data_IF_869229562118
#
_entry.id   IF_869229562118
#
_cell.length_a   1.000
_cell.length_b   1.000
_cell.length_c   1.000
_cell.angle_alpha   90.00
_cell.angle_beta   90.00
_cell.angle_gamma   90.00
#
_symmetry.space_group_name_H-M   'P 1'
#
loop_
_entity.id
_entity.type
_entity.pdbx_description
1 polymer ?
#
# COMPACT_ATOMS: atom_id res chain seq x y z
N UNK A 1 17.72 8.44 15.71
CA UNK A 1 16.60 7.62 15.04
C UNK A 1 15.32 7.73 16.49
N UNK A 2 14.23 8.10 15.81
CA UNK A 2 13.35 8.09 17.06
C UNK A 2 12.54 6.92 17.54
N UNK A 3 12.22 6.19 18.82
CA UNK A 3 11.79 5.00 18.73
C UNK A 3 10.60 5.11 17.57
N UNK A 4 10.03 3.71 17.20
CA UNK A 4 8.88 3.92 16.33
C UNK A 4 7.65 4.06 17.23
N UNK A 5 6.14 4.91 16.50
CA UNK A 5 5.47 4.92 17.51
C UNK A 5 5.17 3.74 18.25
N UNK A 6 3.85 3.79 19.22
CA UNK A 6 3.22 2.58 19.55
C UNK A 6 1.92 2.25 18.66
N UNK A 7 1.82 0.40 18.35
CA UNK A 7 0.48 0.41 17.18
C UNK A 7 1.05 -0.49 16.51
N UNK A 8 -0.13 -0.44 15.77
CA UNK A 8 -0.05 -0.88 14.16
C UNK A 8 0.73 0.14 13.22
N UNK A 9 1.51 -0.51 12.51
CA UNK A 9 2.21 0.20 11.13
C UNK A 9 1.71 -0.74 9.70
N UNK A 10 0.96 0.14 8.69
CA UNK A 10 0.71 -0.40 7.80
C UNK A 10 2.13 -0.06 7.11
N UNK A 11 2.30 -1.53 6.56
CA UNK A 11 4.03 -1.03 5.62
C UNK A 11 3.62 -1.96 4.41
N UNK A 12 4.45 -1.07 3.24
CA UNK A 12 4.46 -1.26 2.21
C UNK A 12 5.84 -0.70 1.18
N UNK A 13 6.18 -1.56 0.55
CA UNK A 13 7.29 -0.31 -0.81
C UNK A 13 6.05 0.03 -1.63
N UNK A 14 6.57 1.35 -1.76
CA UNK A 14 6.18 2.20 -2.67
C UNK A 14 5.71 2.29 -4.20
N UNK A 15 4.22 1.84 -4.39
CA UNK A 15 3.10 2.07 -5.29
C UNK A 15 2.59 0.24 -5.18
N UNK A 16 2.67 -0.12 -3.76
CA UNK A 16 1.61 -1.56 -3.57
C UNK A 16 0.64 -1.45 -3.36
N UNK A 17 -0.01 -0.17 -3.10
CA UNK A 17 -1.72 -0.37 -2.46
C UNK A 17 -1.94 0.50 -0.89
N UNK A 18 -0.86 0.89 -0.38
CA UNK A 18 -1.18 1.57 0.74
C UNK A 18 -1.89 2.54 1.18
N UNK A 19 -1.95 3.20 0.16
CA UNK A 19 -2.97 4.47 0.00
C UNK A 19 -4.41 3.82 0.10
N UNK A 20 -4.83 2.90 -0.69
CA UNK A 20 -6.01 1.76 -0.66
C UNK A 20 -6.47 1.43 0.81
N UNK A 21 -5.10 0.94 1.63
CA UNK A 21 -5.04 0.19 2.77
C UNK A 21 -5.58 1.26 3.87
N UNK A 22 -5.20 2.65 3.82
CA UNK A 22 -5.36 3.83 4.61
C UNK A 22 -6.57 4.35 4.28
N UNK A 23 -6.86 4.36 3.33
CA UNK A 23 -8.94 5.10 2.77
C UNK A 23 -9.89 3.38 3.51
N UNK A 24 -9.27 2.45 3.62
CA UNK A 24 -10.29 1.09 3.89
C UNK A 24 -9.77 1.59 5.56
N UNK A 25 -8.56 1.31 6.48
CA UNK A 25 -8.52 1.50 7.58
C UNK A 25 -9.00 3.51 8.10
N UNK A 26 -9.40 3.93 7.31
CA UNK A 26 -10.14 5.64 7.66
C UNK A 26 -11.25 5.62 8.16
N UNK A 27 -11.85 4.92 6.42
CA UNK A 27 -13.35 4.65 6.34
C UNK A 27 -13.45 3.64 7.40
N UNK A 28 -13.39 2.46 7.96
CA UNK A 28 -13.40 1.51 9.22
C UNK A 28 -13.62 2.19 10.21
N UNK A 29 -12.36 3.19 10.80
CA UNK A 29 -12.71 4.45 11.38
C UNK A 29 -14.28 5.22 12.07
N UNK A 30 -14.24 5.51 10.56
CA UNK A 30 -14.86 6.67 10.51
C UNK A 30 -16.40 6.36 10.08
N UNK A 31 -16.92 4.42 10.55
CA UNK A 31 -17.85 3.97 10.34
C UNK A 31 -18.48 3.75 11.76
N UNK A 32 -17.05 3.34 12.32
CA UNK A 32 -17.41 3.08 13.78
C UNK A 32 -17.52 4.82 14.81
N UNK A 33 -17.10 5.69 14.32
CA UNK A 33 -17.28 6.65 15.33
C UNK A 33 -17.59 7.84 14.65
N UNK A 34 -18.04 8.19 13.37
CA UNK A 34 -19.19 9.10 12.62
C UNK A 34 -17.86 11.34 12.98
N UNK A 35 -16.58 10.59 13.00
CA UNK A 35 -16.10 11.77 13.67
C UNK A 35 -15.60 12.64 12.67
N UNK A 36 -15.56 12.22 11.13
CA UNK A 36 -15.26 12.86 10.07
C UNK A 36 -16.84 13.12 9.14
N UNK A 37 -17.07 14.04 8.16
CA UNK A 37 -18.16 14.26 7.28
C UNK A 37 -17.47 13.10 6.19
N UNK A 38 -16.61 12.97 5.63
CA UNK A 38 -15.99 12.33 4.82
C UNK A 38 -14.08 11.75 4.73
N UNK A 39 -14.05 10.68 4.10
CA UNK A 39 -12.86 10.48 4.04
C UNK A 39 -11.84 10.69 2.76
N UNK A 40 -10.82 11.68 2.69
CA UNK A 40 -10.23 11.74 1.44
C UNK A 40 -8.79 12.09 1.76
N UNK A 41 -7.93 12.67 0.19
CA UNK A 41 -6.95 12.49 0.40
C UNK A 41 -5.99 13.62 1.29
N UNK A 42 -6.87 14.35 2.31
CA UNK A 42 -6.71 15.39 2.84
C UNK A 42 -6.57 14.81 4.56
N UNK A 43 -7.90 14.22 5.10
CA UNK A 43 -7.96 13.62 6.36
C UNK A 43 -7.27 12.32 6.66
N UNK A 44 -7.00 11.34 5.70
CA UNK A 44 -6.23 10.07 5.25
C UNK A 44 -4.91 10.64 6.37
N UNK A 45 -4.11 11.71 6.08
CA UNK A 45 -3.17 11.47 6.96
C UNK A 45 -2.87 12.06 8.06
N UNK A 46 -3.90 12.28 8.70
CA UNK A 46 -4.73 12.84 10.10
C UNK A 46 -5.16 11.38 10.82
N UNK A 47 -5.62 10.79 9.98
CA UNK A 47 -6.41 9.54 10.74
C UNK A 47 -5.53 8.53 10.11
N UNK A 48 -4.84 7.97 9.59
CA UNK A 48 -3.44 7.19 9.60
C UNK A 48 -2.04 7.86 8.90
N UNK A 49 -1.36 8.52 10.01
CA UNK A 49 -0.45 9.65 9.47
C UNK A 49 0.75 8.62 9.19
N UNK A 50 1.82 9.09 8.21
CA UNK A 50 2.68 8.49 7.44
C UNK A 50 4.19 8.86 8.75
N UNK A 51 4.97 7.55 9.15
CA UNK A 51 5.97 7.79 10.21
C UNK A 51 6.85 8.77 9.49
N UNK A 52 7.42 9.93 10.35
CA UNK A 52 8.72 10.89 9.90
C UNK A 52 7.73 12.37 9.00
N UNK A 53 6.82 12.07 8.92
CA UNK A 53 5.64 13.36 8.38
C UNK A 53 5.76 14.37 9.75
N UNK A 54 5.84 15.57 9.24
CA UNK A 54 5.39 16.81 10.57
C UNK A 54 3.88 16.85 11.55
N UNK A 55 3.12 16.44 10.49
CA UNK A 55 1.66 16.57 10.24
C UNK A 55 1.16 15.44 11.23
N UNK A 56 1.62 15.22 12.97
CA UNK A 56 1.58 14.13 13.38
C UNK A 56 -0.03 13.98 14.77
N UNK A 57 -0.35 14.93 14.05
CA UNK A 57 -2.06 15.29 14.39
C UNK A 57 -2.92 13.80 14.09
N UNK A 58 -3.38 12.92 15.27
CA UNK A 58 -4.25 11.85 15.22
C UNK A 58 -5.87 12.18 15.19
N UNK A 59 -6.54 12.05 14.16
CA UNK A 59 -7.87 12.15 14.81
C UNK A 59 -8.10 10.46 14.86
N UNK A 60 -9.30 10.64 15.78
CA UNK A 60 -9.65 9.28 16.27
C UNK A 60 -8.78 8.65 16.87
N UNK A 61 -8.16 9.30 18.27
CA UNK A 61 -7.30 9.13 19.23
C UNK A 61 -7.91 8.33 20.31
N UNK A 62 -9.31 8.26 20.56
CA UNK A 62 -9.70 7.04 21.41
C UNK A 62 -9.74 5.14 20.45
N UNK A 63 -9.22 5.21 18.97
CA UNK A 63 -9.14 4.13 18.41
C UNK A 63 -7.66 3.62 18.33
N UNK A 64 -7.29 2.19 18.27
CA UNK A 64 -6.36 1.89 17.84
C UNK A 64 -4.88 3.02 16.54
N UNK A 65 -3.74 3.03 17.10
CA UNK A 65 -2.83 3.77 16.90
C UNK A 65 -2.70 3.25 15.50
N UNK A 66 -3.17 3.63 14.16
CA UNK A 66 -2.11 2.78 13.10
C UNK A 66 -1.13 4.05 11.93
N UNK A 67 0.09 3.66 12.10
CA UNK A 67 0.62 4.49 10.95
C UNK A 67 1.14 3.86 9.37
N UNK A 68 1.69 4.73 8.79
CA UNK A 68 2.03 4.18 7.42
C UNK A 68 3.31 4.39 7.07
N UNK A 69 4.10 3.54 6.75
CA UNK A 69 5.81 3.51 6.53
C UNK A 69 5.77 2.93 5.04
N UNK A 70 6.99 3.06 4.28
CA UNK A 70 7.86 2.67 3.62
C UNK A 70 8.87 2.08 3.89
N UNK A 71 9.50 2.27 4.89
CA UNK A 71 11.01 2.14 5.75
C UNK A 71 10.67 0.33 5.43
N UNK A 72 11.27 0.03 5.59
CA UNK A 72 12.43 -1.90 5.98
C UNK A 72 12.09 -2.11 7.33
N UNK A 73 11.50 -3.41 7.65
CA UNK A 73 11.08 -3.36 9.09
C UNK A 73 12.38 -3.01 10.01
N UNK A 74 11.83 -2.88 11.15
CA UNK A 74 13.61 -1.90 12.07
C UNK A 74 12.25 -2.26 13.68
N UNK A 75 13.58 -2.49 14.62
CA UNK A 75 13.62 -2.74 15.67
C UNK A 75 11.92 -2.22 16.27
N UNK A 76 10.87 -2.05 16.86
CA UNK A 76 9.64 -1.65 17.17
C UNK A 76 8.74 -1.80 16.24
N UNK A 77 9.20 -2.05 15.43
CA UNK A 77 7.60 -1.97 13.90
C UNK A 77 7.05 -3.74 14.53
N UNK A 78 6.78 -3.98 15.40
CA UNK A 78 6.94 -5.46 16.16
C UNK A 78 5.14 -5.62 15.85
N UNK A 79 4.06 -5.04 15.41
CA UNK A 79 3.15 -5.31 14.58
C UNK A 79 2.69 -4.21 13.46
N UNK A 80 2.52 -5.13 12.18
CA UNK A 80 2.36 -4.63 11.05
C UNK A 80 1.37 -5.54 10.34
N UNK A 81 0.77 -4.14 9.43
CA UNK A 81 0.07 -4.89 8.21
C UNK A 81 1.17 -4.63 7.15
N UNK A 82 1.72 -5.86 6.27
CA UNK A 82 2.75 -5.83 5.74
C UNK A 82 1.75 -5.62 3.91
N UNK A 83 1.53 -4.56 3.17
CA UNK A 83 0.53 -4.52 2.20
C UNK A 83 1.86 -5.40 0.55
N UNK A 84 1.46 -6.19 0.34
CA UNK A 84 1.95 -6.51 -0.82
C UNK A 84 1.11 -6.23 -2.24
N UNK A 85 1.87 -6.28 -3.54
CA UNK A 85 1.69 -6.13 -4.86
C UNK A 85 2.26 -6.70 -5.48
N UNK A 86 2.30 -7.63 -6.77
CA UNK A 86 2.81 -8.48 -7.71
C UNK A 86 3.81 -7.61 -8.09
N UNK A 87 5.42 -7.80 -8.02
CA UNK A 87 6.43 -6.63 -8.66
C UNK A 87 6.20 -6.34 -9.59
N UNK A 88 5.43 -6.64 -10.65
CA UNK A 88 5.42 -6.21 -12.29
C UNK A 88 4.40 -4.89 -12.25
N UNK A 89 2.86 -5.06 -11.82
CA UNK A 89 2.70 -3.93 -11.22
C UNK A 89 2.91 -2.79 -10.19
N UNK A 90 3.57 -3.44 -9.54
CA UNK A 90 4.46 -2.33 -8.23
C UNK A 90 5.37 -1.27 -9.26
N UNK A 91 6.49 -2.35 -10.24
CA UNK A 91 7.56 -1.78 -10.76
C UNK A 91 6.66 -0.34 -11.74
N UNK A 92 5.65 -0.81 -12.51
CA UNK A 92 5.28 -0.02 -13.47
C UNK A 92 4.56 1.18 -13.55
N UNK A 93 3.81 0.61 -11.79
CA UNK A 93 3.19 2.00 -10.93
C UNK A 93 4.30 2.98 -10.53
N UNK A 94 5.33 2.23 -10.05
CA UNK A 94 6.48 3.31 -9.50
C UNK A 94 7.01 4.00 -10.87
N UNK A 95 7.08 3.38 -11.97
CA UNK A 95 8.08 3.94 -12.91
C UNK A 95 6.83 5.09 -13.71
N UNK A 96 5.78 5.15 -13.86
CA UNK A 96 4.56 6.13 -13.87
C UNK A 96 4.69 7.25 -12.59
N UNK A 97 4.54 7.20 -11.33
CA UNK A 97 4.95 7.67 -10.39
C UNK A 97 6.04 8.83 -10.67
N UNK A 98 7.54 7.96 -10.85
CA UNK A 98 8.66 8.59 -11.10
C UNK A 98 8.96 9.52 -12.05
N UNK A 99 7.96 9.04 -13.29
CA UNK A 99 8.10 10.28 -14.87
C UNK A 99 6.91 11.37 -14.16
N UNK A 100 5.76 10.94 -14.11
CA UNK A 100 4.68 11.67 -14.02
C UNK A 100 4.46 12.75 -12.94
N UNK A 101 5.07 12.48 -11.80
CA UNK A 101 5.40 13.55 -10.63
C UNK A 101 6.19 14.06 -9.86
N UNK A 102 7.05 13.27 -10.16
CA UNK A 102 8.94 14.00 -9.78
C UNK A 102 9.47 13.94 -11.38
N UNK A 103 8.93 14.24 -12.22
CA UNK A 103 9.11 14.63 -13.79
C UNK A 103 10.87 14.04 -14.21
N UNK A 104 11.05 12.70 -13.39
CA UNK A 104 12.18 12.07 -13.81
C UNK A 104 12.04 11.42 -15.07
N UNK A 105 13.46 11.55 -15.99
CA UNK A 105 13.78 10.65 -17.30
C UNK A 105 13.96 9.28 -16.56
N UNK A 106 13.19 8.36 -16.69
CA UNK A 106 13.77 7.51 -17.05
C UNK A 106 13.03 5.97 -17.70
N UNK A 107 13.58 5.02 -18.06
CA UNK A 107 12.74 3.33 -18.90
C UNK A 107 12.11 2.97 -18.00
N UNK A 108 11.94 2.42 -18.07
CA UNK A 108 11.06 0.83 -17.59
C UNK A 108 11.92 -0.24 -17.14
N UNK A 109 12.95 -0.08 -17.99
CA UNK A 109 13.94 -1.34 -17.36
C UNK A 109 14.94 -0.32 -17.03
N UNK A 110 15.13 0.31 -16.71
CA UNK A 110 16.11 1.62 -15.85
C UNK A 110 15.26 1.25 -14.24
N UNK A 111 14.04 1.25 -13.87
CA UNK A 111 13.23 1.20 -12.80
C UNK A 111 13.47 -0.26 -12.60
N UNK A 112 12.70 -1.17 -13.11
CA UNK A 112 13.29 -2.74 -13.10
C UNK A 112 14.30 -3.16 -12.20
N UNK A 113 15.47 -2.72 -13.03
CA UNK A 113 16.99 -3.20 -12.69
C UNK A 113 17.37 -2.27 -11.30
N UNK A 114 16.72 -1.11 -11.06
CA UNK A 114 17.18 -0.27 -10.36
C UNK A 114 17.75 -0.80 -8.62
N UNK A 115 18.86 -0.86 -8.13
CA UNK A 115 18.83 -1.68 -6.92
C UNK A 115 18.59 -1.13 -5.82
N UNK A 116 18.06 0.68 -6.03
CA UNK A 116 16.78 1.08 -5.27
C UNK A 116 15.73 1.42 -5.02
N UNK A 117 15.11 1.12 -6.19
CA UNK A 117 13.87 1.05 -6.38
C UNK A 117 13.22 0.18 -7.43
N UNK A 118 14.18 -0.96 -7.50
CA UNK A 118 13.56 -2.18 -8.85
C UNK A 118 13.10 -3.54 -7.88
N UNK A 119 12.85 -4.19 -8.77
CA UNK A 119 12.42 -6.08 -8.34
C UNK A 119 13.28 -6.26 -6.82
N UNK A 120 14.36 -5.87 -6.65
CA UNK A 120 15.56 -6.33 -5.54
C UNK A 120 15.30 -5.32 -4.36
N UNK A 121 14.59 -4.28 -4.77
CA UNK A 121 14.24 -3.76 -3.68
C UNK A 121 12.82 -4.11 -2.62
N UNK A 122 12.01 -4.48 -3.84
CA UNK A 122 10.90 -4.59 -3.48
C UNK A 122 10.75 -6.28 -2.91
N UNK A 123 11.18 -7.05 -3.12
CA UNK A 123 11.89 -8.43 -2.58
C UNK A 123 12.51 -8.14 -1.10
N UNK A 124 13.51 -7.53 -0.88
CA UNK A 124 14.17 -7.22 -0.05
C UNK A 124 13.31 -6.51 1.34
N UNK A 125 12.02 -5.21 0.99
CA UNK A 125 10.85 -5.00 1.34
C UNK A 125 10.24 -5.80 2.17
N UNK A 126 9.55 -6.61 1.38
CA UNK A 126 8.58 -7.62 1.84
C UNK A 126 9.65 -8.31 2.83
N UNK A 127 10.51 -8.96 2.74
CA UNK A 127 11.54 -10.15 3.36
C UNK A 127 11.56 -9.84 4.56
N UNK A 128 12.09 -7.84 4.60
CA UNK A 128 12.31 -7.60 5.98
C UNK A 128 11.27 -7.98 7.16
N UNK A 129 10.41 -7.68 6.78
CA UNK A 129 9.13 -7.87 7.54
C UNK A 129 8.88 -9.27 7.73
N UNK A 130 8.74 -9.83 6.54
CA UNK A 130 8.21 -11.73 6.12
C UNK A 130 9.19 -12.57 7.79
N UNK A 131 10.09 -11.78 7.70
CA UNK A 131 11.34 -12.71 8.10
C UNK A 131 11.41 -12.56 9.90
N UNK A 132 11.17 -11.02 9.99
CA UNK A 132 11.21 -10.91 11.54
C UNK A 132 10.29 -9.67 11.92
N UNK A 133 9.10 -9.70 11.22
CA UNK A 133 8.02 -8.77 12.31
C UNK A 133 6.85 -9.89 13.07
N UNK A 134 7.31 -9.82 14.22
CA UNK A 134 6.40 -11.12 15.15
C UNK A 134 5.15 -11.26 15.18
N UNK A 135 4.38 -9.81 14.76
CA UNK A 135 2.84 -10.10 14.34
C UNK A 135 2.57 -9.63 13.21
N UNK A 136 2.84 -10.01 12.15
CA UNK A 136 2.29 -9.75 10.68
C UNK A 136 1.25 -10.19 10.40
N UNK A 137 0.03 -9.63 10.02
CA UNK A 137 -0.79 -9.35 8.51
C UNK A 137 -0.27 -9.39 7.74
N UNK A 138 -0.27 -10.19 6.66
CA UNK A 138 0.28 -10.00 4.86
C UNK A 138 -1.58 -9.38 4.46
N UNK A 139 -1.57 -8.65 3.73
CA UNK A 139 -2.83 -8.40 2.70
C UNK A 139 -1.95 -8.21 1.35
N UNK A 140 -2.60 -8.89 0.18
CA UNK A 140 -2.13 -8.53 -0.83
C UNK A 140 -3.52 -7.56 -1.98
N UNK A 141 -2.68 -6.92 -2.70
CA UNK A 141 -3.56 -6.09 -3.27
C UNK A 141 -4.20 -6.76 -4.29
N UNK A 142 -3.86 -8.11 -4.72
CA UNK A 142 -4.94 -8.74 -5.61
C UNK A 142 -5.77 -9.77 -4.98
N UNK A 143 -5.98 -9.68 -3.81
CA UNK A 143 -7.02 -10.10 -3.20
C UNK A 143 -8.04 -9.57 -1.95
N UNK A 144 -7.23 -8.36 -1.79
CA UNK A 144 -7.89 -6.92 -1.53
C UNK A 144 -9.26 -6.49 -3.19
N UNK A 145 -8.19 -6.99 -4.21
CA UNK A 145 -9.37 -6.83 -5.43
C UNK A 145 -10.30 -7.65 -5.97
N UNK A 146 -9.72 -8.85 -5.48
CA UNK A 146 -11.16 -9.46 -5.71
C UNK A 146 -11.84 -10.09 -4.77
N UNK A 147 -11.44 -9.89 -3.56
CA UNK A 147 -12.18 -10.23 -2.42
C UNK A 147 -12.37 -9.28 -0.97
N UNK A 148 -12.54 -8.15 -1.24
CA UNK A 148 -12.86 -6.85 -0.63
C UNK A 148 -12.89 -6.88 1.23
N UNK A 149 -14.35 -7.54 0.93
CA UNK A 149 -14.78 -7.52 2.35
C UNK A 149 -14.14 -8.45 3.38
N UNK A 150 -13.81 -9.80 2.81
CA UNK A 150 -12.90 -10.94 3.53
C UNK A 150 -11.64 -9.90 4.44
N UNK A 151 -11.04 -9.42 3.22
CA UNK A 151 -9.53 -8.99 3.69
C UNK A 151 -9.56 -7.95 4.18
N UNK A 152 -10.86 -7.13 4.32
CA UNK A 152 -10.96 -5.75 5.20
C UNK A 152 -11.76 -6.11 6.76
N UNK A 153 -12.33 -7.12 6.52
CA UNK A 153 -12.66 -7.59 8.05
C UNK A 153 -11.32 -8.32 9.25
N UNK A 154 -10.59 -9.16 7.67
CA UNK A 154 -9.03 -9.84 8.59
C UNK A 154 -8.49 -8.36 8.80
N UNK A 155 -8.42 -6.89 8.11
CA UNK A 155 -7.45 -5.73 8.79
C UNK A 155 -8.44 -5.31 9.98
N UNK A 156 -9.69 -5.51 9.94
CA UNK A 156 -10.45 -4.73 10.85
C UNK A 156 -9.82 -5.59 12.58
N UNK A 157 -10.24 -7.11 12.24
CA UNK A 157 -9.76 -7.83 13.39
C UNK A 157 -8.28 -7.64 13.65
N UNK A 158 -7.60 -7.46 12.47
CA UNK A 158 -5.93 -7.13 13.06
C UNK A 158 -5.79 -6.04 14.03
N UNK A 159 -6.01 -4.97 13.85
CA UNK A 159 -6.07 -3.57 13.91
C UNK A 159 -7.06 -3.81 15.52
N UNK A 160 -7.65 -4.57 15.79
CA UNK A 160 -8.11 -4.40 16.78
C UNK A 160 -9.81 -3.24 16.68
N UNK A 161 -9.92 -3.46 15.72
CA UNK A 161 -11.46 -2.92 15.57
C UNK A 161 -12.53 -3.92 15.64
N UNK A 162 -14.04 -3.27 16.26
CA UNK A 162 -14.85 -4.29 16.51
C UNK A 162 -15.83 -3.03 15.84
N UNK A 163 -16.26 -3.67 14.32
CA UNK A 163 -16.63 -3.48 12.91
C UNK A 163 -18.00 -4.63 12.95
N UNK A 164 -19.10 -4.23 12.63
CA UNK A 164 -20.03 -4.55 12.50
C UNK A 164 -19.85 -4.93 10.28
N UNK A 165 -20.17 -5.95 10.10
CA UNK A 165 -20.46 -6.20 8.63
C UNK A 165 -20.86 -5.41 7.49
N UNK A 166 -21.84 -4.62 7.73
CA UNK A 166 -22.18 -3.14 7.41
C UNK A 166 -21.38 -2.37 7.05
N UNK A 167 -20.49 -2.08 8.36
CA UNK A 167 -19.38 -1.00 8.07
C UNK A 167 -18.05 -1.47 7.57
N UNK A 168 -18.17 -2.55 7.94
CA UNK A 168 -16.79 -3.24 6.86
C UNK A 168 -17.16 -2.74 5.52
N UNK A 169 -18.66 -3.26 4.97
CA UNK A 169 -19.22 -3.14 3.44
C UNK A 169 -18.96 -1.54 3.17
N UNK A 170 -19.63 -0.78 4.12
CA UNK A 170 -19.28 0.70 3.68
C UNK A 170 -18.00 1.48 3.90
N UNK A 171 -17.23 0.89 4.51
CA UNK A 171 -15.47 1.26 4.08
C UNK A 171 -15.26 0.68 3.34
N UNK A 172 -15.52 -0.58 2.57
CA UNK A 172 -15.06 -1.16 1.27
C UNK A 172 -15.81 -0.23 0.22
N UNK A 173 -16.95 0.21 0.68
CA UNK A 173 -17.44 0.97 -0.90
C UNK A 173 -17.20 2.64 -0.69
N UNK A 174 -16.86 2.93 0.70
CA UNK A 174 -16.38 4.05 0.54
C UNK A 174 -14.64 4.29 -0.09
N UNK A 175 -14.15 3.48 -0.21
CA UNK A 175 -12.85 3.10 -0.14
C UNK A 175 -12.55 2.78 -1.83
N UNK A 176 -13.59 2.20 -2.90
CA UNK A 176 -13.60 1.82 -4.38
C UNK A 176 -12.65 2.70 -4.64
N UNK A 177 -12.39 2.20 -5.80
CA UNK A 177 -11.42 3.00 -6.60
C UNK A 177 -11.66 4.42 -7.35
N UNK A 178 -13.22 4.12 -7.89
CA UNK A 178 -14.23 5.42 -8.36
C UNK A 178 -13.88 6.30 -6.87
N UNK A 179 -14.44 5.85 -5.97
CA UNK A 179 -15.19 6.82 -4.45
C UNK A 179 -13.11 7.78 -4.54
N UNK A 180 -12.27 7.18 -4.42
CA UNK A 180 -10.87 7.55 -4.18
C UNK A 180 -10.40 8.50 -5.26
N UNK A 181 -10.82 8.12 -6.67
CA UNK A 181 -10.61 8.76 -7.70
C UNK A 181 -11.62 9.95 -7.96
N UNK A 182 -12.19 10.45 -7.33
CA UNK A 182 -13.57 11.11 -7.22
C UNK A 182 -13.18 12.37 -6.77
N UNK A 183 -12.88 11.77 -5.08
CA UNK A 183 -11.68 12.59 -3.96
C UNK A 183 -10.66 13.35 -4.20
N UNK A 184 -9.91 12.61 -5.05
CA UNK A 184 -8.66 13.14 -5.90
C UNK A 184 -8.99 14.15 -6.68
N UNK A 185 -10.13 14.57 -7.84
CA UNK A 185 -10.19 15.19 -8.67
C UNK A 185 -11.38 16.53 -8.24
N UNK A 186 -12.10 15.88 -7.15
CA UNK A 186 -12.99 17.10 -6.35
C UNK A 186 -11.84 18.09 -5.36
N UNK A 187 -11.30 17.01 -4.45
CA UNK A 187 -10.59 18.05 -3.29
C UNK A 187 -9.33 18.06 -3.42
N UNK A 188 -8.33 16.86 -4.20
CA UNK A 188 -7.15 16.99 -4.59
C UNK A 188 -6.07 16.10 -3.88
N UNK A 189 -4.92 16.13 -3.78
CA UNK A 189 -4.46 15.58 -2.50
C UNK A 189 -3.20 16.62 -1.98
N UNK A 190 -3.47 16.28 -0.69
CA UNK A 190 -2.52 17.23 0.76
C UNK A 190 -1.10 17.22 -0.06
N UNK A 191 -0.51 16.15 -0.58
CA UNK A 191 0.73 15.80 -0.89
C UNK A 191 0.94 15.36 -2.61
N UNK A 192 1.93 15.87 -2.99
CA UNK A 192 2.16 15.64 -4.75
C UNK A 192 1.92 16.76 -5.60
N UNK A 193 2.41 16.82 -6.67
CA UNK A 193 2.36 18.27 -7.51
C UNK A 193 0.77 18.07 -8.01
N UNK A 194 0.67 19.19 -8.49
CA UNK A 194 -0.42 19.40 -9.68
C UNK A 194 -0.49 19.18 -11.04
N UNK A 195 -1.69 18.22 -11.45
CA UNK A 195 -1.38 17.98 -12.56
C UNK A 195 -1.40 16.33 -13.13
N UNK A 196 -0.54 15.68 -11.86
CA UNK A 196 -0.41 14.41 -12.28
C UNK A 196 -1.22 13.65 -11.32
N UNK A 197 -2.07 12.91 -12.14
CA UNK A 197 -3.58 11.71 -11.24
C UNK A 197 -2.62 10.87 -11.23
N UNK A 198 -3.08 10.75 -9.76
CA UNK A 198 -2.34 9.47 -8.50
C UNK A 198 -3.31 8.51 -9.00
N UNK A 199 -4.52 8.48 -8.85
CA UNK A 199 -5.74 7.23 -8.95
C UNK A 199 -5.89 6.95 -10.75
N UNK A 200 -4.68 6.53 -11.18
CA UNK A 200 -4.71 5.93 -12.69
C UNK A 200 -5.57 5.24 -13.08
N UNK A 201 -5.32 3.86 -12.71
CA UNK A 201 -6.06 2.29 -13.42
C UNK A 201 -6.83 1.61 -12.53
N UNK A 202 -5.69 1.42 -11.23
CA UNK A 202 -5.88 0.28 -10.29
C UNK A 202 -6.17 -1.32 -10.46
N UNK A 203 -5.54 -1.17 -11.87
CA UNK A 203 -5.86 -2.91 -12.37
C UNK A 203 -5.00 -3.98 -12.15
N UNK A 204 -4.76 -4.84 -12.41
CA UNK A 204 -4.06 -6.08 -11.87
C UNK A 204 -3.62 -6.29 -13.61
N UNK A 205 -2.18 -6.63 -12.80
CA UNK A 205 -1.41 -7.52 -14.61
C UNK A 205 -0.82 -6.70 -15.64
N UNK A 206 -1.34 -5.45 -15.53
CA UNK A 206 -0.71 -4.16 -16.17
C UNK A 206 0.80 -4.24 -16.48
N UNK A 207 1.51 -4.79 -15.39
CA UNK A 207 2.86 -4.33 -14.95
C UNK A 207 3.58 -5.70 -15.85
N UNK A 208 2.76 -6.69 -15.52
CA UNK A 208 3.16 -8.39 -16.11
C UNK A 208 3.08 -7.91 -17.46
N UNK A 209 1.88 -7.25 -18.09
CA UNK A 209 1.96 -7.18 -19.35
C UNK A 209 3.08 -6.84 -20.39
N UNK A 210 3.44 -5.27 -19.50
CA UNK A 210 4.37 -4.46 -20.14
C UNK A 210 5.95 -5.03 -19.77
N UNK A 211 6.18 -5.54 -18.66
CA UNK A 211 7.26 -6.08 -18.26
C UNK A 211 7.75 -7.31 -19.29
N UNK A 212 6.90 -8.43 -19.31
CA UNK A 212 6.95 -9.62 -20.33
C UNK A 212 7.19 -9.57 -21.53
N UNK A 213 7.08 -8.24 -22.27
CA UNK A 213 7.68 -7.93 -23.44
C UNK A 213 9.27 -8.12 -23.29
N UNK A 214 9.86 -7.84 -22.33
CA UNK A 214 11.26 -8.29 -22.45
C UNK A 214 11.30 -9.36 -21.63
N UNK A 215 11.71 -10.54 -22.25
CA UNK A 215 12.22 -11.66 -20.91
C UNK A 215 13.37 -11.22 -20.50
N UNK A 216 14.07 -10.61 -20.75
CA UNK A 216 15.46 -9.99 -19.72
C UNK A 216 14.78 -9.66 -18.57
N UNK A 217 14.27 -8.65 -18.80
CA UNK A 217 13.52 -8.07 -17.27
C UNK A 217 12.45 -9.01 -16.79
N UNK A 218 11.69 -10.15 -17.29
CA UNK A 218 10.58 -10.68 -16.92
C UNK A 218 11.50 -11.61 -16.05
N UNK A 219 12.73 -12.17 -16.47
CA UNK A 219 13.57 -13.38 -15.87
C UNK A 219 14.34 -12.09 -14.83
N UNK A 220 14.77 -11.34 -15.01
CA UNK A 220 15.29 -10.66 -13.16
C UNK A 220 13.84 -10.12 -12.86
N UNK A 221 12.96 -9.97 -12.72
CA UNK A 221 12.01 -9.92 -11.56
C UNK A 221 11.99 -11.18 -10.83
N UNK A 222 11.82 -12.30 -11.30
CA UNK A 222 11.44 -13.90 -11.03
C UNK A 222 12.99 -14.29 -10.61
N UNK A 223 13.75 -13.89 -11.12
CA UNK A 223 15.47 -14.02 -10.34
C UNK A 223 15.26 -13.26 -8.57
N UNK A 224 14.68 -12.37 -9.01
CA UNK A 224 14.58 -11.44 -7.18
C UNK A 224 13.67 -12.35 -6.14
N UNK A 225 12.58 -12.08 -7.35
CA UNK A 225 11.41 -13.15 -6.61
C UNK A 225 12.19 -14.32 -5.48
N UNK A 226 12.73 -15.39 -6.05
CA UNK A 226 13.41 -16.74 -6.03
C UNK A 226 14.05 -16.04 -4.81
N UNK A 227 14.66 -15.37 -4.60
CA UNK A 227 15.25 -15.16 -2.98
C UNK A 227 14.52 -15.01 -1.92
N UNK A 228 13.40 -14.67 -1.93
CA UNK A 228 12.06 -14.65 -0.98
C UNK A 228 11.49 -15.61 -0.97
N UNK A 229 11.43 -17.10 -0.65
CA UNK A 229 10.42 -18.34 -0.64
C UNK A 229 8.59 -17.61 -0.62
N UNK A 230 8.75 -16.83 0.09
CA UNK A 230 7.26 -16.68 0.83
C UNK A 230 6.88 -15.46 -0.17
N UNK A 231 7.54 -14.67 -1.26
CA UNK A 231 7.15 -14.36 -2.10
C UNK A 231 7.07 -14.87 -3.49
N UNK A 232 7.66 -16.07 -3.70
CA UNK A 232 7.99 -16.88 -4.82
C UNK A 232 6.95 -17.51 -4.63
N UNK A 233 6.68 -18.59 -3.78
CA UNK A 233 5.17 -18.67 -3.65
C UNK A 233 4.20 -18.16 -3.97
N UNK A 234 3.92 -16.83 -4.12
CA UNK A 234 3.11 -16.03 -4.37
C UNK A 234 2.56 -15.85 -5.63
N UNK A 235 3.58 -15.18 -6.16
CA UNK A 235 4.03 -14.53 -7.40
C UNK A 235 4.71 -15.61 -8.05
N UNK A 236 5.44 -16.41 -8.27
CA UNK A 236 6.45 -16.87 -8.86
C UNK A 236 5.48 -17.77 -10.62
N UNK A 237 4.00 -18.35 -10.36
CA UNK A 237 3.47 -18.12 -10.78
C UNK A 237 2.25 -17.46 -11.74
N UNK A 238 2.66 -15.69 -11.16
CA UNK A 238 1.42 -15.15 -11.59
C UNK A 238 1.64 -14.75 -13.09
N UNK A 239 0.37 -15.16 -13.73
CA UNK A 239 -0.50 -14.48 -14.70
C UNK A 239 -1.53 -13.88 -14.94
N UNK A 240 -1.47 -12.82 -15.32
CA UNK A 240 -2.70 -12.16 -14.89
C UNK A 240 -3.83 -12.97 -15.85
#
# INVERSE_FOLDING_TARGET
MTSPPPGVVIASFPKSGSTWVRFLVANLFNEVSREVEAVDFHTIHEIVPEIGRPDDRRLFRDRPAVWKTHDEWRKGFDRAVLVLRNPWDTLLSFHHYMTGEWGREATLADVVTSGKHGASAVVRHAASYLDRCPDLLVLTYEALHASPRPEVRRLADFIGLDATDDQVAAAVAGSSFDAMRESEATKGRKYGGTGFRFMRQGAVGEGYAAISLDPALDRHVRRELAKCPALDDLYATFTP
#
